data_IF_191521600671
#
_entry.id   IF_191521600671
#
_cell.length_a   1.000
_cell.length_b   1.000
_cell.length_c   1.000
_cell.angle_alpha   90.00
_cell.angle_beta   90.00
_cell.angle_gamma   90.00
#
_symmetry.space_group_name_H-M   'P 1'
#
loop_
_entity.id
_entity.type
_entity.pdbx_description
1 polymer ?
#
# COMPACT_ATOMS: atom_id res chain seq x y z
N UNK A 1 -7.34 31.35 5.69
CA UNK A 1 -7.11 30.00 5.05
C UNK A 1 -5.82 30.64 4.20
N UNK A 2 -4.51 30.81 5.03
CA UNK A 2 -3.27 31.18 3.85
C UNK A 2 -1.92 30.66 5.04
N UNK A 3 -1.66 29.41 4.30
CA UNK A 3 -0.31 28.86 4.71
C UNK A 3 -0.33 27.29 4.17
N UNK A 4 -0.45 27.12 2.92
CA UNK A 4 -0.57 25.42 2.12
C UNK A 4 0.58 25.83 1.62
N UNK A 5 1.73 27.09 1.49
CA UNK A 5 2.58 27.51 0.34
C UNK A 5 4.03 28.07 0.98
N UNK A 6 4.54 27.19 2.11
CA UNK A 6 5.99 27.64 2.39
C UNK A 6 6.76 26.27 1.78
N UNK A 7 7.75 26.21 1.27
CA UNK A 7 8.38 25.52 0.68
C UNK A 7 8.70 24.46 1.40
N UNK A 8 9.27 24.74 2.69
CA UNK A 8 9.34 23.77 3.59
C UNK A 8 8.01 23.46 4.48
N UNK A 9 7.04 23.43 4.10
CA UNK A 9 5.09 23.39 4.17
C UNK A 9 5.27 21.82 3.48
N UNK A 10 5.66 21.94 2.18
CA UNK A 10 4.98 20.96 1.40
C UNK A 10 5.64 19.68 1.61
N UNK A 11 7.23 19.59 2.48
CA UNK A 11 7.77 18.29 2.40
C UNK A 11 7.42 17.36 3.61
N UNK A 12 6.37 17.58 4.43
CA UNK A 12 5.58 16.95 5.49
C UNK A 12 4.41 16.10 4.89
N UNK A 13 4.18 16.71 4.06
CA UNK A 13 2.97 16.03 2.95
C UNK A 13 2.83 14.88 2.16
N UNK A 14 4.51 14.92 1.50
CA UNK A 14 4.81 14.42 0.68
C UNK A 14 5.50 12.89 1.44
N UNK A 15 6.13 13.18 2.41
CA UNK A 15 6.54 12.03 3.18
C UNK A 15 5.21 11.77 4.32
N UNK A 16 4.61 12.11 4.39
CA UNK A 16 3.02 11.03 5.03
C UNK A 16 2.35 10.66 4.03
N UNK A 17 2.09 10.81 2.81
CA UNK A 17 1.91 10.24 1.96
C UNK A 17 2.82 9.41 0.65
N UNK A 18 3.33 9.49 0.43
CA UNK A 18 4.46 9.28 -0.70
C UNK A 18 5.08 8.17 -0.46
N UNK A 19 5.27 7.70 0.63
CA UNK A 19 6.57 6.90 0.95
C UNK A 19 5.58 5.36 0.60
N UNK A 20 4.16 5.53 0.69
CA UNK A 20 3.50 3.89 0.51
C UNK A 20 3.37 3.78 -1.34
N UNK A 21 3.19 4.75 -2.12
CA UNK A 21 3.48 5.06 -3.32
C UNK A 21 4.78 4.46 -3.89
N UNK A 22 5.80 4.70 -3.12
CA UNK A 22 7.09 4.16 -3.69
C UNK A 22 7.14 2.73 -3.17
N UNK A 23 6.90 2.25 -2.01
CA UNK A 23 6.35 0.93 -1.87
C UNK A 23 5.74 0.21 -3.14
N UNK A 24 4.44 0.86 -2.91
CA UNK A 24 3.82 -0.56 -4.13
C UNK A 24 4.81 -0.27 -5.68
N UNK A 25 5.10 1.06 -5.96
CA UNK A 25 5.51 0.88 -7.36
C UNK A 25 7.23 0.16 -7.29
N UNK A 26 7.46 -0.18 -6.17
CA UNK A 26 8.67 -1.07 -5.77
C UNK A 26 8.36 -2.83 -5.90
N UNK A 27 7.15 -2.77 -5.32
CA UNK A 27 6.36 -3.98 -5.05
C UNK A 27 5.86 -4.35 -6.77
N UNK A 28 5.37 -3.61 -7.77
CA UNK A 28 5.43 -4.06 -9.09
C UNK A 28 6.70 -4.16 -9.99
N UNK A 29 7.75 -3.40 -9.30
CA UNK A 29 8.76 -3.64 -10.18
C UNK A 29 9.51 -5.33 -9.47
N UNK A 30 9.26 -5.23 -8.53
CA UNK A 30 9.35 -7.44 -8.02
C UNK A 30 8.83 -8.00 -8.85
N UNK A 31 7.09 -7.95 -8.78
CA UNK A 31 6.42 -8.83 -9.57
C UNK A 31 6.34 -9.10 -10.47
N UNK A 32 7.32 -8.08 -11.22
CA UNK A 32 7.34 -8.07 -13.11
C UNK A 32 8.59 -9.09 -13.29
N UNK A 33 9.51 -8.70 -11.95
CA UNK A 33 11.15 -9.11 -12.02
C UNK A 33 10.40 -11.11 -11.95
N UNK A 34 9.72 -11.44 -10.99
CA UNK A 34 9.82 -12.61 -10.89
C UNK A 34 9.13 -13.14 -11.91
N UNK A 35 7.70 -12.31 -12.58
CA UNK A 35 7.02 -13.33 -13.95
C UNK A 35 7.66 -13.09 -14.57
N UNK A 36 8.85 -12.45 -14.89
CA UNK A 36 10.07 -12.88 -16.19
C UNK A 36 10.92 -14.19 -15.88
N UNK A 37 11.42 -14.01 -14.82
CA UNK A 37 12.44 -15.37 -14.08
C UNK A 37 11.96 -16.52 -13.35
N UNK A 38 10.66 -16.66 -13.12
CA UNK A 38 10.43 -17.65 -12.12
C UNK A 38 8.99 -18.08 -12.94
N UNK A 39 9.40 -19.37 -13.39
CA UNK A 39 8.52 -20.43 -13.83
C UNK A 39 7.24 -20.64 -12.86
N UNK A 40 5.62 -20.54 -13.59
CA UNK A 40 4.66 -20.48 -13.11
C UNK A 40 4.64 -21.60 -12.19
N UNK A 41 3.76 -21.51 -11.15
CA UNK A 41 3.74 -22.99 -10.05
C UNK A 41 3.15 -23.94 -10.55
N UNK A 42 3.75 -25.35 -10.10
CA UNK A 42 4.07 -26.65 -10.89
C UNK A 42 2.14 -27.13 -11.21
N UNK A 43 1.46 -26.06 -9.80
CA UNK A 43 0.11 -26.96 -9.68
C UNK A 43 -1.03 -26.19 -10.54
N UNK A 44 -0.40 -25.24 -11.71
CA UNK A 44 -0.78 -24.44 -12.92
C UNK A 44 -0.75 -25.56 -13.76
N UNK A 45 -1.83 -26.56 -14.54
CA UNK A 45 -1.79 -27.45 -15.49
C UNK A 45 -1.81 -26.64 -16.55
N UNK A 46 -0.57 -25.51 -17.11
CA UNK A 46 -0.36 -25.00 -18.73
C UNK A 46 1.23 -24.71 -18.88
N UNK A 47 1.24 -25.98 -19.42
CA UNK A 47 2.62 -26.07 -20.15
C UNK A 47 2.96 -24.86 -20.76
N UNK A 48 2.09 -23.79 -20.97
CA UNK A 48 2.02 -23.02 -22.43
C UNK A 48 1.59 -21.32 -21.00
N UNK A 49 1.91 -21.61 -20.37
CA UNK A 49 1.19 -19.90 -18.94
C UNK A 49 2.42 -19.16 -19.79
N UNK A 50 1.53 -18.07 -20.01
CA UNK A 50 1.70 -16.97 -21.03
C UNK A 50 2.84 -15.84 -19.63
N UNK A 51 3.38 -14.78 -20.07
CA UNK A 51 3.90 -13.78 -19.22
C UNK A 51 2.63 -12.91 -18.26
N UNK A 52 1.47 -13.03 -18.83
CA UNK A 52 0.15 -12.48 -18.34
C UNK A 52 0.19 -13.30 -17.23
N UNK A 53 0.12 -15.12 -17.38
CA UNK A 53 -0.66 -15.46 -15.78
C UNK A 53 0.56 -15.36 -14.89
N UNK A 54 1.90 -15.61 -15.38
CA UNK A 54 2.92 -15.57 -14.78
C UNK A 54 3.29 -14.35 -13.77
N UNK A 55 2.37 -12.87 -14.45
CA UNK A 55 2.32 -11.60 -13.53
C UNK A 55 1.25 -11.53 -12.99
N UNK A 56 -0.02 -12.50 -13.02
CA UNK A 56 -0.91 -12.26 -12.26
C UNK A 56 -0.37 -13.30 -11.25
N UNK A 57 -0.10 -14.16 -11.16
CA UNK A 57 0.32 -14.65 -9.57
C UNK A 57 1.13 -13.99 -9.20
N UNK A 58 2.35 -13.32 -9.26
CA UNK A 58 3.26 -12.68 -8.57
C UNK A 58 3.08 -11.53 -8.35
N UNK A 59 1.61 -10.58 -8.95
CA UNK A 59 1.69 -9.70 -8.37
C UNK A 59 0.30 -10.25 -7.48
N UNK A 60 -0.42 -11.33 -7.26
CA UNK A 60 -2.06 -11.52 -6.54
C UNK A 60 -1.16 -12.20 -5.45
N UNK A 61 -0.16 -12.88 -5.41
CA UNK A 61 0.80 -13.68 -4.26
C UNK A 61 1.59 -12.62 -3.26
N UNK A 62 1.96 -11.16 -4.18
CA UNK A 62 2.60 -10.15 -3.91
C UNK A 62 1.79 -9.31 -2.55
N UNK A 63 0.70 -9.55 -2.69
CA UNK A 63 -1.00 -8.67 -1.99
C UNK A 63 -0.22 -9.10 -0.83
N UNK A 64 0.25 -10.24 -0.22
CA UNK A 64 0.85 -10.40 1.17
C UNK A 64 1.70 -9.06 1.89
N UNK A 65 2.05 -8.55 1.01
CA UNK A 65 3.13 -7.69 0.93
C UNK A 65 2.73 -6.20 1.44
N UNK A 66 1.36 -6.12 0.93
CA UNK A 66 0.45 -4.76 1.46
C UNK A 66 -0.41 -5.24 2.75
N UNK A 67 -0.38 -5.91 3.11
CA UNK A 67 -0.64 -6.12 4.59
C UNK A 67 0.02 -5.83 5.98
N UNK A 68 1.23 -7.03 5.89
CA UNK A 68 2.17 -6.67 7.29
C UNK A 68 3.25 -6.29 6.78
N UNK A 69 4.04 -5.85 5.90
CA UNK A 69 5.15 -4.74 5.81
C UNK A 69 4.75 -3.47 5.23
N UNK A 70 3.08 -3.22 5.42
CA UNK A 70 3.00 -1.66 4.98
C UNK A 70 2.58 -1.11 6.42
N UNK A 71 2.65 -1.58 7.76
CA UNK A 71 3.02 -1.04 8.68
C UNK A 71 3.85 -0.90 9.54
N UNK A 72 5.30 -1.38 8.72
CA UNK A 72 6.43 -0.59 8.33
C UNK A 72 6.73 0.72 8.16
N UNK A 73 5.89 0.25 6.72
CA UNK A 73 5.94 1.61 6.01
C UNK A 73 5.61 3.00 6.39
N UNK A 74 4.00 2.62 7.09
CA UNK A 74 3.57 2.98 7.90
C UNK A 74 4.01 4.24 8.88
N UNK A 75 4.83 2.97 9.08
CA UNK A 75 5.63 3.64 10.75
C UNK A 75 6.99 4.83 10.69
N UNK A 76 7.50 4.21 9.23
CA UNK A 76 8.77 4.83 8.79
C UNK A 76 7.80 6.37 7.90
N UNK A 77 6.99 6.09 7.60
CA UNK A 77 6.05 7.75 6.90
C UNK A 77 5.79 8.24 8.12
N UNK A 78 5.12 7.75 9.21
CA UNK A 78 5.06 8.72 10.15
C UNK A 78 5.91 9.42 10.97
N UNK A 79 6.86 8.53 11.49
CA UNK A 79 8.35 9.18 11.81
C UNK A 79 9.01 10.33 10.81
N UNK A 80 9.31 10.24 9.88
CA UNK A 80 9.86 10.99 8.91
C UNK A 80 8.89 12.70 8.73
N UNK A 81 7.50 12.31 8.41
CA UNK A 81 6.56 13.04 8.88
C UNK A 81 6.56 14.30 10.35
N UNK A 82 6.99 13.26 10.98
CA UNK A 82 7.03 14.03 12.64
C UNK A 82 8.44 14.77 12.62
N UNK A 83 9.51 14.26 12.13
CA UNK A 83 10.75 14.68 12.16
C UNK A 83 10.81 16.38 11.18
N UNK A 84 10.00 16.61 10.40
CA UNK A 84 10.29 17.41 9.44
C UNK A 84 8.74 18.44 9.94
N UNK A 85 7.96 18.19 11.04
CA UNK A 85 7.50 19.07 11.64
C UNK A 85 5.71 19.15 11.11
N UNK A 86 5.48 18.20 10.65
CA UNK A 86 4.18 18.26 9.60
C UNK A 86 2.55 18.25 10.86
N UNK A 87 1.99 19.02 10.09
CA UNK A 87 0.41 18.53 10.96
C UNK A 87 0.11 17.08 11.60
N UNK A 88 -0.13 17.09 12.75
CA UNK A 88 -0.13 15.89 13.38
C UNK A 88 -1.13 15.26 12.79
N UNK A 89 -2.37 15.73 12.27
CA UNK A 89 -3.70 15.43 11.96
C UNK A 89 -3.06 14.62 10.70
N UNK A 90 -2.60 15.11 9.71
CA UNK A 90 -1.69 14.81 8.62
C UNK A 90 -0.91 13.86 8.85
N UNK A 91 0.24 13.37 9.63
CA UNK A 91 0.54 12.62 10.22
C UNK A 91 -0.17 11.55 10.76
N UNK A 92 -1.37 11.76 11.19
CA UNK A 92 -2.22 10.48 11.56
C UNK A 92 -2.86 10.07 10.80
N UNK A 93 -3.51 10.44 10.02
CA UNK A 93 -4.94 10.12 8.45
C UNK A 93 -3.74 9.78 7.43
N UNK A 94 -2.89 10.57 6.99
CA UNK A 94 -2.63 10.82 5.47
C UNK A 94 -1.55 9.23 5.20
N UNK A 95 -0.78 9.21 6.26
CA UNK A 95 -0.13 7.44 5.81
C UNK A 95 -1.31 6.15 5.59
N UNK A 96 -2.01 6.30 6.52
CA UNK A 96 -3.20 5.51 6.46
C UNK A 96 -4.37 5.78 5.05
N UNK A 97 -4.52 6.91 4.57
CA UNK A 97 -5.18 7.61 3.43
C UNK A 97 -4.56 6.53 2.34
N UNK A 98 -3.03 7.18 2.45
CA UNK A 98 -2.32 6.98 1.37
C UNK A 98 -2.33 4.89 1.08
N UNK A 99 -2.42 4.39 1.88
CA UNK A 99 -1.94 3.40 2.23
C UNK A 99 -3.18 2.49 1.55
N UNK A 100 -4.09 3.16 2.08
CA UNK A 100 -5.51 2.37 1.51
C UNK A 100 -5.74 3.02 0.00
N UNK A 101 -5.12 3.97 -0.87
CA UNK A 101 -5.22 4.28 -2.20
C UNK A 101 -3.97 3.57 -2.66
N UNK A 102 -3.32 3.46 -2.19
CA UNK A 102 -1.72 2.14 -3.03
C UNK A 102 -2.60 0.68 -2.81
N UNK A 103 -3.43 0.34 -2.16
CA UNK A 103 -3.89 -1.11 -2.04
C UNK A 103 -4.95 -0.73 -3.01
N UNK A 104 -5.88 0.32 -3.04
CA UNK A 104 -6.97 -0.13 -3.86
C UNK A 104 -5.90 -0.11 -5.36
N UNK A 105 -5.38 0.69 -5.39
CA UNK A 105 -4.51 1.09 -6.97
C UNK A 105 -3.86 -0.63 -7.11
N UNK A 106 -3.25 -1.17 -6.42
CA UNK A 106 -2.99 -2.59 -6.64
C UNK A 106 -3.51 -3.85 -7.21
N UNK A 107 -4.81 -3.31 -6.19
CA UNK A 107 -5.68 -4.23 -6.57
C UNK A 107 -6.37 -4.67 -7.83
N UNK A 108 -6.54 -3.39 -8.20
CA UNK A 108 -7.34 -2.63 -9.90
C UNK A 108 -6.08 -3.19 -10.79
N UNK A 109 -5.24 -2.87 -10.39
CA UNK A 109 -3.62 -3.63 -11.13
C UNK A 109 -3.91 -5.00 -11.41
N UNK A 110 -3.82 -5.40 -10.26
CA UNK A 110 -3.84 -7.43 -10.26
C UNK A 110 -5.11 -8.22 -11.14
N UNK A 111 -5.82 -7.17 -11.04
CA UNK A 111 -7.48 -7.47 -11.40
C UNK A 111 -7.72 -7.31 -13.33
N UNK A 112 -6.75 -6.37 -13.87
CA UNK A 112 -6.46 -5.65 -15.14
C UNK A 112 -5.43 -6.96 -15.78
N UNK A 113 -5.02 -7.57 -14.95
CA UNK A 113 -4.14 -8.83 -15.18
C UNK A 113 -4.62 -10.39 -14.95
N UNK A 114 -5.76 -10.17 -14.76
CA UNK A 114 -6.03 -11.54 -14.44
C UNK A 114 -6.20 -12.33 -15.63
N UNK A 115 -6.05 -13.73 -16.08
CA UNK A 115 -6.12 -14.41 -17.24
C UNK A 115 -7.50 -14.87 -17.39
N UNK A 116 -8.09 -15.04 -19.08
CA UNK A 116 -9.43 -15.26 -19.10
C UNK A 116 -10.72 -14.76 -18.93
N UNK A 117 -10.74 -13.62 -17.79
CA UNK A 117 -11.99 -13.55 -17.12
C UNK A 117 -12.25 -11.53 -17.61
N UNK A 118 -13.47 -11.16 -17.59
CA UNK A 118 -13.72 -10.08 -17.55
C UNK A 118 -13.01 -9.42 -16.25
N UNK A 119 -12.65 -7.82 -16.13
CA UNK A 119 -12.54 -7.51 -15.24
C UNK A 119 -13.56 -7.42 -13.69
N UNK A 120 -14.73 -7.51 -13.90
CA UNK A 120 -15.74 -7.82 -12.74
C UNK A 120 -15.62 -8.81 -12.10
N UNK A 121 -15.31 -10.11 -13.28
CA UNK A 121 -15.27 -11.30 -12.67
C UNK A 121 -13.61 -11.27 -11.54
N UNK A 122 -12.47 -10.91 -12.45
CA UNK A 122 -11.28 -10.74 -11.47
C UNK A 122 -11.50 -10.15 -10.22
N UNK A 123 -12.26 -9.11 -10.32
CA UNK A 123 -12.49 -8.13 -9.22
C UNK A 123 -13.31 -8.49 -7.97
N UNK A 124 -14.25 -9.72 -8.42
CA UNK A 124 -14.88 -10.75 -7.47
C UNK A 124 -14.14 -11.58 -6.76
N UNK A 125 -13.39 -12.32 -7.52
CA UNK A 125 -12.78 -13.15 -6.97
C UNK A 125 -11.60 -13.06 -6.70
N UNK A 126 -10.89 -11.88 -6.87
CA UNK A 126 -9.76 -11.24 -5.96
C UNK A 126 -10.20 -10.50 -4.91
N UNK A 127 -10.82 -9.48 -4.77
CA UNK A 127 -11.61 -9.07 -4.29
C UNK A 127 -12.55 -9.44 -3.05
N UNK A 128 -13.60 -10.35 -3.64
CA UNK A 128 -14.32 -11.36 -2.73
C UNK A 128 -15.86 -10.08 -2.48
N UNK A 129 -16.68 -10.64 -1.63
CA UNK A 129 -17.98 -9.63 -1.04
C UNK A 129 -17.14 -9.08 0.62
N UNK A 130 -16.09 -9.63 1.09
CA UNK A 130 -15.71 -9.64 2.38
C UNK A 130 -14.43 -8.66 2.52
N UNK A 131 -14.08 -7.98 0.81
CA UNK A 131 -13.47 -6.92 0.82
C UNK A 131 -13.29 -5.81 1.83
N UNK A 132 -14.53 -5.17 1.69
CA UNK A 132 -14.56 -4.37 3.23
C UNK A 132 -14.61 -4.57 4.31
N UNK A 133 -14.74 -5.65 4.60
CA UNK A 133 -14.60 -6.57 6.03
C UNK A 133 -12.96 -6.65 6.76
N UNK A 134 -12.07 -6.71 5.52
CA UNK A 134 -10.92 -6.94 5.44
C UNK A 134 -9.86 -5.31 5.79
N UNK A 135 -10.63 -4.70 4.71
CA UNK A 135 -9.98 -2.91 4.70
C UNK A 135 -10.32 -2.08 5.30
N UNK A 136 -11.53 -1.84 6.03
CA UNK A 136 -11.67 -0.91 6.84
C UNK A 136 -11.25 -1.05 8.49
N UNK A 137 -10.82 -2.70 8.74
CA UNK A 137 -10.08 -3.06 10.05
C UNK A 137 -8.45 -2.89 9.59
N UNK A 138 -8.28 -2.50 8.65
CA UNK A 138 -6.66 -2.47 8.23
C UNK A 138 -6.35 -1.25 8.12
N UNK A 139 -7.43 0.14 7.57
CA UNK A 139 -7.20 1.35 7.24
C UNK A 139 -7.05 2.18 8.82
N UNK A 140 -8.35 1.56 9.76
CA UNK A 140 -8.55 1.86 10.97
C UNK A 140 -7.08 1.48 12.16
N UNK A 141 -6.64 0.11 11.54
CA UNK A 141 -5.03 -0.16 12.33
C UNK A 141 -3.89 1.00 11.90
N UNK A 142 -4.27 1.41 10.61
CA UNK A 142 -3.13 2.29 10.27
C UNK A 142 -3.27 3.68 10.77
N UNK A 143 -4.41 3.82 11.20
CA UNK A 143 -4.51 5.15 11.73
C UNK A 143 -4.53 5.43 13.39
N UNK A 144 -4.59 4.16 13.89
CA UNK A 144 -4.66 3.94 15.61
C UNK A 144 -3.01 4.23 15.52
N UNK A 145 -2.37 3.18 14.81
CA UNK A 145 -1.15 3.30 14.97
C UNK A 145 -0.05 4.81 14.69
N UNK A 146 -0.66 5.23 14.09
CA UNK A 146 0.10 6.60 13.91
C UNK A 146 -0.54 7.56 14.60
N UNK A 147 -1.61 7.88 15.08
CA UNK A 147 -1.91 8.10 16.29
C UNK A 147 -1.31 7.94 17.55
N UNK A 148 -0.89 6.63 18.14
CA UNK A 148 -0.37 6.08 18.89
C UNK A 148 0.97 6.96 18.99
N UNK A 149 1.85 6.51 17.76
CA UNK A 149 3.18 7.13 16.80
C UNK A 149 3.33 8.75 17.32
N UNK A 150 2.26 9.38 17.49
CA UNK A 150 2.38 10.83 18.06
C UNK A 150 1.83 11.22 19.18
N UNK A 151 1.06 10.14 19.88
CA UNK A 151 0.60 10.82 21.33
C UNK A 151 2.14 10.21 21.89
N UNK A 152 2.82 9.19 21.45
CA UNK A 152 4.14 8.63 22.62
C UNK A 152 5.43 9.52 22.39
N UNK A 153 5.37 10.17 20.75
CA UNK A 153 6.10 11.29 20.19
C UNK A 153 6.11 12.47 21.65
N UNK A 154 5.01 13.00 21.62
CA UNK A 154 4.32 13.87 22.41
C UNK A 154 4.66 13.60 23.73
N UNK A 155 4.34 12.49 24.86
CA UNK A 155 5.15 11.97 25.73
C UNK A 155 6.78 12.25 25.63
N UNK A 156 7.44 11.87 24.89
CA UNK A 156 8.45 12.17 24.91
C UNK A 156 9.86 13.05 24.79
N UNK A 157 8.58 14.04 24.18
CA UNK A 157 9.36 15.34 23.87
C UNK A 157 9.01 16.27 24.99
N UNK A 158 8.96 15.95 25.82
CA UNK A 158 8.61 16.55 27.10
C UNK A 158 10.10 16.41 27.70
N UNK A 159 10.91 17.69 28.42
CA UNK A 159 10.53 18.92 28.27
C UNK A 159 8.61 19.47 28.97
#
# INVERSE_FOLDING_TARGET
MHQLSSPKSNRGWVLAGGVHVVYTVSLLVLSLVYAMFEPAPDWFESNDSGFGDQLFYSMSDSTIYLLFPAFVVTLVSALMAIQVKCNKIFVIVLPAVSQLACTLLWMVLVASVFPDADFSEAWEEVFGEDFFENVIPGFISHIALCAGIVALHKVSSND
#
